data_IF_182171945651
#
_entry.id   IF_182171945651
#
_cell.length_a   1.000
_cell.length_b   1.000
_cell.length_c   1.000
_cell.angle_alpha   90.00
_cell.angle_beta   90.00
_cell.angle_gamma   90.00
#
_symmetry.space_group_name_H-M   'P 1'
#
loop_
_entity.id
_entity.type
_entity.pdbx_description
1 polymer ?
#
# COMPACT_ATOMS: atom_id res chain seq x y z
N UNK A 1 0.40 8.47 -1.15
CA UNK A 1 -0.51 9.02 -2.14
C UNK A 1 -1.97 8.45 -1.54
N UNK A 2 -2.36 7.05 -1.02
CA UNK A 2 -3.57 6.88 -0.14
C UNK A 2 -3.87 7.62 1.03
N UNK A 3 -3.12 8.37 1.91
CA UNK A 3 -3.31 9.21 2.55
C UNK A 3 -3.65 10.57 2.81
N UNK A 4 -4.79 11.24 2.88
CA UNK A 4 -4.50 12.70 2.52
C UNK A 4 -3.28 13.81 2.84
N UNK A 5 -3.64 14.49 1.59
CA UNK A 5 -2.30 15.26 1.47
C UNK A 5 -1.92 16.35 2.27
N UNK A 6 -2.59 16.37 3.56
CA UNK A 6 -2.35 16.98 4.72
C UNK A 6 -1.21 16.36 5.48
N UNK A 7 -1.51 14.87 5.77
CA UNK A 7 -0.24 13.89 6.38
C UNK A 7 0.32 13.60 5.54
N UNK A 8 -0.07 13.45 4.36
CA UNK A 8 1.38 12.64 3.20
C UNK A 8 2.56 13.33 3.09
N UNK A 9 2.48 14.65 3.12
CA UNK A 9 3.88 15.44 3.29
C UNK A 9 4.90 15.19 4.45
N UNK A 10 4.42 15.01 5.46
CA UNK A 10 5.10 14.73 6.98
C UNK A 10 5.41 12.99 7.11
N UNK A 11 4.79 11.95 6.25
CA UNK A 11 5.26 10.58 6.02
C UNK A 11 6.03 10.79 5.15
N UNK A 12 6.34 11.71 3.99
CA UNK A 12 7.41 11.53 2.85
C UNK A 12 8.94 11.90 3.99
N UNK A 13 8.44 12.60 4.40
CA UNK A 13 9.59 13.88 5.84
C UNK A 13 10.38 12.98 6.91
N UNK A 14 9.53 12.32 7.32
CA UNK A 14 9.60 11.21 8.30
C UNK A 14 10.83 10.30 7.79
N UNK A 15 10.00 9.20 6.19
CA UNK A 15 10.56 8.39 5.54
C UNK A 15 12.31 8.77 4.96
N UNK A 16 11.82 9.69 4.75
CA UNK A 16 13.29 10.34 4.07
C UNK A 16 14.09 10.41 4.92
N UNK A 17 14.07 11.50 6.57
CA UNK A 17 15.05 11.27 7.41
C UNK A 17 15.29 9.94 7.74
N UNK A 18 14.57 8.87 7.82
CA UNK A 18 14.33 7.80 8.88
C UNK A 18 15.16 6.82 7.64
N UNK A 19 15.40 7.04 6.42
CA UNK A 19 16.37 6.24 5.37
C UNK A 19 17.77 7.35 5.34
N UNK A 20 18.06 8.44 5.32
CA UNK A 20 18.79 9.56 4.92
C UNK A 20 20.05 9.59 6.06
N UNK A 21 19.53 9.81 7.58
CA UNK A 21 20.09 10.10 8.66
C UNK A 21 20.63 9.44 9.26
N UNK A 22 20.26 7.84 9.12
CA UNK A 22 21.39 6.94 9.34
C UNK A 22 22.28 6.17 8.23
N UNK A 23 21.88 6.19 7.32
CA UNK A 23 22.95 6.20 6.20
C UNK A 23 24.13 7.18 6.31
N UNK A 24 23.53 8.38 6.45
CA UNK A 24 24.75 9.72 6.25
C UNK A 24 25.65 9.32 7.52
N UNK A 25 25.35 8.75 9.18
CA UNK A 25 26.04 8.71 10.04
C UNK A 25 26.93 7.33 9.65
N UNK A 26 25.83 6.09 9.06
CA UNK A 26 27.37 4.92 8.96
C UNK A 26 28.22 5.32 7.83
N UNK A 27 27.94 6.31 6.60
CA UNK A 27 29.43 7.04 6.39
C UNK A 27 30.49 7.79 6.85
N UNK A 28 29.78 8.43 7.89
CA UNK A 28 30.84 9.14 8.84
C UNK A 28 31.64 8.17 9.89
N UNK A 29 31.22 7.10 10.22
CA UNK A 29 31.65 6.10 10.59
C UNK A 29 32.80 5.59 9.96
N UNK A 30 32.45 4.60 8.46
CA UNK A 30 33.48 4.51 7.94
C UNK A 30 34.55 5.26 7.61
N UNK A 31 34.10 6.59 7.52
CA UNK A 31 35.54 7.00 7.03
C UNK A 31 36.42 7.25 7.91
N UNK A 32 35.71 7.81 9.01
CA UNK A 32 36.22 7.34 10.82
C UNK A 32 37.15 6.52 10.89
N UNK A 33 36.77 5.39 10.61
CA UNK A 33 37.66 3.74 10.57
C UNK A 33 38.59 3.93 9.57
N UNK A 34 38.55 4.27 8.73
CA UNK A 34 39.53 4.17 7.12
C UNK A 34 40.48 5.01 7.59
N UNK A 35 40.27 6.89 8.00
CA UNK A 35 41.40 8.13 8.33
C UNK A 35 42.04 7.42 9.55
N UNK A 36 41.62 6.60 10.60
CA UNK A 36 42.02 6.48 12.04
C UNK A 36 43.26 5.08 11.80
N UNK A 37 43.39 4.29 10.43
CA UNK A 37 44.16 3.29 10.32
C UNK A 37 45.13 3.78 9.54
N UNK A 38 45.59 4.51 9.27
CA UNK A 38 46.20 5.38 8.71
C UNK A 38 47.57 6.66 9.18
N UNK A 39 46.95 6.87 10.18
CA UNK A 39 47.28 7.84 11.65
C UNK A 39 48.50 6.61 12.39
N UNK A 40 48.42 5.57 12.46
CA UNK A 40 49.49 4.62 13.73
C UNK A 40 50.64 4.24 12.73
N UNK A 41 50.95 4.51 11.43
CA UNK A 41 51.58 4.02 10.60
C UNK A 41 53.15 5.52 10.40
N UNK A 42 53.15 5.75 11.83
CA UNK A 42 54.40 6.82 12.48
C UNK A 42 55.58 6.83 12.96
N UNK A 43 56.44 5.68 12.42
CA UNK A 43 58.22 5.64 12.57
C UNK A 43 58.57 4.12 12.55
N UNK A 44 59.72 4.30 11.70
CA UNK A 44 60.75 3.36 11.62
C UNK A 44 60.35 1.94 11.18
N UNK A 45 60.59 1.76 9.97
CA UNK A 45 62.09 0.59 9.56
C UNK A 45 61.44 0.14 8.26
N UNK A 46 62.19 0.13 7.25
CA UNK A 46 62.40 -0.57 5.95
C UNK A 46 62.41 -2.16 5.99
N UNK A 47 61.46 -1.97 5.55
CA UNK A 47 60.82 -3.87 5.26
C UNK A 47 59.73 -3.76 4.04
N UNK A 48 59.91 -4.94 3.16
CA UNK A 48 58.70 -5.31 1.63
C UNK A 48 57.41 -5.04 2.11
N UNK A 49 56.12 -4.43 1.52
CA UNK A 49 54.96 -4.87 2.17
C UNK A 49 54.53 -6.17 1.35
N UNK A 50 53.77 -7.16 2.60
CA UNK A 50 53.18 -8.16 2.72
C UNK A 50 51.77 -7.52 2.41
N UNK A 51 51.18 -7.46 1.64
CA UNK A 51 49.80 -6.93 1.37
C UNK A 51 48.40 -7.51 1.85
N UNK A 52 48.35 -8.26 3.13
CA UNK A 52 47.34 -9.41 3.11
C UNK A 52 46.40 -9.00 4.42
N UNK A 53 46.77 -7.40 4.76
CA UNK A 53 45.93 -6.91 5.51
C UNK A 53 44.67 -5.97 5.00
N UNK A 54 44.58 -6.19 4.13
CA UNK A 54 43.50 -5.22 3.53
C UNK A 54 41.96 -5.65 3.84
N UNK A 55 41.65 -6.78 4.04
CA UNK A 55 40.44 -7.89 4.25
C UNK A 55 39.96 -7.28 5.47
N UNK A 56 40.44 -6.85 6.75
CA UNK A 56 40.09 -7.18 7.99
C UNK A 56 39.92 -6.04 8.50
N UNK A 57 40.75 -4.90 8.23
CA UNK A 57 40.40 -3.87 8.57
C UNK A 57 38.99 -2.99 7.58
N UNK A 58 38.83 -3.86 6.35
CA UNK A 58 37.35 -3.36 5.47
C UNK A 58 36.29 -3.56 6.66
N UNK A 59 36.41 -5.13 6.84
CA UNK A 59 34.92 -5.48 7.53
C UNK A 59 34.76 -5.22 8.78
N UNK A 60 36.43 -4.78 9.09
CA UNK A 60 36.38 -4.14 10.64
C UNK A 60 35.73 -2.44 10.51
N UNK A 61 35.40 -1.82 9.38
CA UNK A 61 35.03 -0.58 9.15
C UNK A 61 33.80 -0.61 8.87
N UNK A 62 32.81 -1.91 8.14
CA UNK A 62 31.51 -1.95 7.93
C UNK A 62 31.14 -2.62 9.19
N UNK A 63 31.68 -3.26 10.00
CA UNK A 63 30.97 -3.67 10.97
C UNK A 63 30.49 -2.12 12.38
N UNK A 64 31.43 -1.49 12.34
CA UNK A 64 31.45 -0.43 12.83
C UNK A 64 30.48 0.57 12.70
N UNK A 65 30.57 0.49 11.35
CA UNK A 65 29.47 1.81 10.43
C UNK A 65 27.99 1.28 10.66
N UNK A 66 28.15 -0.10 10.54
CA UNK A 66 26.36 -0.88 10.61
C UNK A 66 25.98 -0.60 12.19
N UNK A 67 26.68 -0.86 13.12
CA UNK A 67 26.64 -0.51 14.55
C UNK A 67 26.49 0.69 15.10
N UNK A 68 27.13 1.93 14.37
CA UNK A 68 26.70 3.40 14.21
C UNK A 68 25.66 3.91 13.74
N UNK A 69 24.98 3.10 12.69
CA UNK A 69 24.32 3.32 12.00
C UNK A 69 22.89 3.17 12.73
N UNK A 70 22.80 1.81 13.28
CA UNK A 70 21.72 0.52 14.06
C UNK A 70 21.44 1.98 15.60
N UNK A 71 22.97 1.89 16.54
CA UNK A 71 22.37 2.50 17.31
C UNK A 71 22.03 4.26 17.10
N UNK A 72 22.41 4.96 16.20
CA UNK A 72 21.95 5.93 15.46
C UNK A 72 20.23 6.07 15.66
N UNK A 73 20.14 4.94 14.77
CA UNK A 73 18.69 4.57 14.41
C UNK A 73 17.58 4.62 15.42
N UNK A 74 17.78 3.59 16.53
CA UNK A 74 16.98 3.33 17.49
C UNK A 74 17.35 4.71 18.24
N UNK A 75 17.93 5.72 18.60
CA UNK A 75 17.82 6.90 19.44
C UNK A 75 16.89 8.15 18.51
N UNK A 76 17.43 7.93 17.60
CA UNK A 76 16.13 8.57 16.35
C UNK A 76 15.05 8.14 16.34
N UNK A 77 14.25 7.35 16.81
CA UNK A 77 13.46 6.73 16.87
C UNK A 77 12.64 7.08 17.98
N UNK A 78 13.59 6.90 19.01
CA UNK A 78 12.85 7.09 20.55
C UNK A 78 12.71 8.45 21.08
N UNK A 79 13.41 9.60 20.92
CA UNK A 79 13.72 10.58 21.25
C UNK A 79 13.24 11.56 20.27
N UNK A 80 13.90 11.85 19.16
CA UNK A 80 13.43 12.65 17.93
C UNK A 80 11.40 12.39 17.29
N UNK A 81 11.62 11.21 16.66
CA UNK A 81 10.55 10.84 15.90
C UNK A 81 9.34 10.37 17.37
N UNK A 82 9.91 10.50 17.86
CA UNK A 82 8.65 9.99 19.27
C UNK A 82 8.18 11.45 19.58
N UNK A 83 9.09 12.20 20.28
CA UNK A 83 8.61 13.39 20.39
C UNK A 83 7.94 14.23 19.32
N UNK A 84 8.41 14.33 18.33
CA UNK A 84 7.44 15.21 16.82
C UNK A 84 6.48 14.75 16.51
N UNK A 85 6.16 12.63 16.64
CA UNK A 85 4.67 12.48 15.74
C UNK A 85 3.88 12.78 17.02
N UNK A 86 4.30 12.51 18.21
CA UNK A 86 3.51 12.97 19.61
C UNK A 86 3.07 14.19 19.32
N UNK A 87 3.49 15.27 19.04
CA UNK A 87 3.34 16.43 18.89
C UNK A 87 2.23 17.23 17.76
N UNK A 88 2.54 16.16 16.50
CA UNK A 88 1.91 16.03 15.09
C UNK A 88 0.70 15.51 15.64
N UNK A 89 0.60 14.43 15.90
CA UNK A 89 -0.41 13.41 15.95
C UNK A 89 -1.61 14.24 17.02
N UNK A 90 -0.74 15.12 18.14
CA UNK A 90 -1.75 15.62 18.79
C UNK A 90 -2.14 16.96 18.70
N UNK A 91 -1.67 17.51 17.32
CA UNK A 91 -2.80 18.70 17.30
C UNK A 91 -3.88 17.98 16.05
N UNK A 92 -3.33 17.13 15.83
CA UNK A 92 -4.70 16.47 14.43
C UNK A 92 -5.67 15.52 15.06
N UNK A 93 -5.69 15.23 15.85
CA UNK A 93 -6.75 14.58 16.89
C UNK A 93 -7.89 15.32 17.21
N UNK A 94 -7.31 17.07 16.81
CA UNK A 94 -8.38 17.97 17.03
C UNK A 94 -9.32 18.27 15.54
N UNK A 95 -8.78 17.79 14.78
CA UNK A 95 -8.81 17.96 13.22
C UNK A 95 -10.34 17.29 12.64
N UNK A 96 -11.47 17.93 12.68
CA UNK A 96 -12.72 16.99 12.14
C UNK A 96 -11.86 16.59 10.62
N UNK A 97 -12.67 15.24 10.62
CA UNK A 97 -12.19 14.78 9.08
C UNK A 97 -13.17 15.40 7.98
N UNK A 98 -12.92 15.85 7.03
CA UNK A 98 -13.49 16.30 6.03
C UNK A 98 -14.09 17.96 6.05
N UNK A 99 -13.12 18.69 6.81
CA UNK A 99 -13.50 19.56 7.62
C UNK A 99 -12.89 20.47 6.42
N UNK A 100 -11.60 20.20 5.58
CA UNK A 100 -11.07 21.19 4.55
C UNK A 100 -10.80 19.80 3.53
N UNK A 101 -10.46 19.99 2.11
CA UNK A 101 -10.12 18.96 1.55
C UNK A 101 -8.83 18.20 1.50
N UNK A 102 -7.71 18.65 1.73
CA UNK A 102 -6.73 18.31 2.58
C UNK A 102 -7.01 17.10 3.43
N UNK A 103 -7.76 17.07 4.04
CA UNK A 103 -8.10 16.29 5.06
C UNK A 103 -8.88 15.05 4.72
N UNK A 104 -9.28 14.79 3.46
CA UNK A 104 -10.34 13.95 3.15
C UNK A 104 -9.20 13.20 2.42
N UNK A 105 -9.75 11.71 2.40
CA UNK A 105 -9.15 10.25 1.77
C UNK A 105 -9.25 10.61 0.13
N UNK A 106 -7.94 10.03 -0.80
CA UNK A 106 -8.27 10.14 -1.97
C UNK A 106 -9.02 9.12 -2.33
N UNK A 107 -9.70 9.17 -3.42
CA UNK A 107 -10.46 7.96 -4.09
C UNK A 107 -9.65 7.68 -5.29
N UNK A 108 -8.54 6.34 -4.61
CA UNK A 108 -8.24 5.94 -5.94
C UNK A 108 -8.69 4.57 -6.36
N UNK A 109 -8.14 4.03 -7.72
CA UNK A 109 -8.22 2.89 -8.76
C UNK A 109 -8.30 1.46 -7.56
N UNK A 110 -7.04 1.63 -6.82
CA UNK A 110 -7.33 0.34 -6.00
C UNK A 110 -7.74 0.82 -4.36
N UNK A 111 -8.32 1.98 -4.08
CA UNK A 111 -8.92 2.18 -2.78
C UNK A 111 -10.28 0.63 -2.54
N UNK A 112 -10.45 0.33 -1.41
CA UNK A 112 -10.93 -0.49 -1.14
C UNK A 112 -11.83 -0.72 0.29
N UNK A 113 -11.01 0.03 1.19
CA UNK A 113 -11.44 0.24 2.56
C UNK A 113 -12.35 0.96 2.43
N UNK A 114 -13.49 1.17 3.33
CA UNK A 114 -14.40 2.08 3.66
C UNK A 114 -14.50 3.00 4.83
N UNK A 115 -14.81 4.28 5.40
CA UNK A 115 -14.36 5.79 5.54
C UNK A 115 -14.14 4.67 7.40
N UNK A 116 -14.97 4.10 7.62
CA UNK A 116 -14.90 3.39 8.92
C UNK A 116 -13.62 2.83 9.11
N UNK A 117 -13.49 1.72 8.10
CA UNK A 117 -12.35 0.97 7.86
C UNK A 117 -11.00 2.04 8.46
N UNK A 118 -11.07 2.75 7.59
CA UNK A 118 -10.04 4.10 7.52
C UNK A 118 -9.39 5.08 8.63
N UNK A 119 -10.79 4.97 9.14
CA UNK A 119 -11.06 5.76 10.55
C UNK A 119 -10.55 7.42 10.42
N UNK A 120 -10.16 8.14 11.39
CA UNK A 120 -9.38 8.99 11.55
C UNK A 120 -7.99 9.45 10.78
N UNK A 121 -8.04 10.41 9.74
CA UNK A 121 -7.00 10.62 9.02
C UNK A 121 -5.45 10.51 9.92
N UNK A 122 -5.60 10.66 10.84
CA UNK A 122 -4.11 10.84 12.21
C UNK A 122 -4.08 9.28 12.56
N UNK A 123 -5.41 8.52 12.94
CA UNK A 123 -4.98 7.23 13.05
C UNK A 123 -4.60 6.27 11.96
N UNK A 124 -5.14 6.56 10.70
CA UNK A 124 -4.28 5.96 9.36
C UNK A 124 -2.66 6.45 8.83
N UNK A 125 -2.66 7.44 9.56
CA UNK A 125 -1.17 7.84 8.89
C UNK A 125 -0.49 7.40 10.21
N UNK A 126 -0.80 7.07 11.46
CA UNK A 126 -0.09 6.06 12.69
C UNK A 126 0.16 5.09 12.79
N UNK A 127 -1.40 4.11 11.19
CA UNK A 127 -0.94 2.92 10.92
C UNK A 127 0.12 2.57 9.79
N UNK A 128 0.40 3.07 9.08
CA UNK A 128 0.98 3.62 7.92
C UNK A 128 2.44 3.47 8.62
N UNK A 129 2.82 4.84 9.12
CA UNK A 129 4.50 5.36 9.76
C UNK A 129 4.55 4.28 11.02
N UNK A 130 3.68 3.59 11.75
CA UNK A 130 4.53 2.53 12.72
C UNK A 130 4.83 1.19 11.50
N UNK A 131 4.01 1.05 10.73
CA UNK A 131 4.14 -0.13 9.56
C UNK A 131 5.59 -0.08 9.29
N UNK A 132 5.61 1.29 8.57
CA UNK A 132 6.84 1.30 7.56
C UNK A 132 8.07 1.18 8.43
N UNK A 133 7.90 2.10 9.33
CA UNK A 133 9.41 2.03 10.51
C UNK A 133 9.40 0.36 11.24
N UNK A 134 8.25 -0.16 11.35
CA UNK A 134 8.63 -1.25 11.72
C UNK A 134 9.07 -2.54 10.80
N UNK A 135 9.58 -2.13 9.56
CA UNK A 135 10.62 -2.78 8.68
C UNK A 135 11.39 -3.19 8.86
N UNK A 136 12.05 -2.08 9.52
CA UNK A 136 13.15 -2.60 9.74
C UNK A 136 13.49 -3.00 11.45
N UNK A 137 14.06 -4.48 11.33
CA UNK A 137 13.77 -5.12 12.80
C UNK A 137 14.90 -4.31 13.76
N UNK A 138 15.89 -3.27 13.30
CA UNK A 138 16.63 -3.17 14.33
C UNK A 138 16.06 -2.19 15.28
N UNK A 139 15.00 -1.62 15.14
CA UNK A 139 13.81 -0.68 15.84
C UNK A 139 12.32 -1.36 16.27
N UNK A 140 12.31 -2.13 15.93
CA UNK A 140 10.92 -3.02 16.39
C UNK A 140 10.75 -2.41 17.33
N UNK A 141 11.05 -2.68 18.82
CA UNK A 141 11.24 -1.95 19.79
C UNK A 141 10.68 -0.61 20.39
N UNK A 142 11.48 0.04 20.02
CA UNK A 142 11.03 1.34 19.76
C UNK A 142 9.93 2.03 19.01
N UNK A 143 9.78 0.99 17.96
CA UNK A 143 8.74 1.14 17.05
C UNK A 143 7.34 0.84 17.88
N UNK A 144 7.22 0.02 18.32
CA UNK A 144 6.48 -0.59 19.16
C UNK A 144 6.20 0.58 20.15
N UNK A 145 6.86 0.69 21.18
CA UNK A 145 6.38 1.77 21.97
C UNK A 145 6.44 3.18 21.20
N UNK A 146 6.81 3.63 20.15
CA UNK A 146 6.20 4.99 19.70
C UNK A 146 4.70 4.40 19.12
N UNK A 147 4.45 3.34 19.05
CA UNK A 147 3.11 3.05 18.29
C UNK A 147 2.44 2.89 19.71
N UNK A 148 2.59 2.54 20.42
CA UNK A 148 1.40 2.23 22.21
C UNK A 148 1.45 3.97 22.14
N UNK A 149 2.56 5.21 22.54
CA UNK A 149 1.96 5.56 22.91
C UNK A 149 1.38 6.52 22.10
N UNK A 150 1.57 6.63 20.63
CA UNK A 150 0.54 7.12 19.40
C UNK A 150 -0.83 6.89 19.89
N UNK A 151 -1.79 5.48 19.73
CA UNK A 151 -2.49 4.81 19.50
C UNK A 151 -3.06 5.36 20.74
N UNK A 152 -2.55 5.22 22.24
CA UNK A 152 -2.64 6.14 23.99
C UNK A 152 -3.23 7.13 23.18
N UNK A 153 -2.59 8.05 22.63
CA UNK A 153 -2.87 9.63 22.81
C UNK A 153 -4.17 9.78 21.86
N UNK A 154 -4.17 9.06 21.18
CA UNK A 154 -6.07 8.63 20.16
C UNK A 154 -7.19 7.92 20.69
N UNK A 155 -6.66 7.65 21.89
CA UNK A 155 -7.52 6.99 22.78
C UNK A 155 -8.38 5.33 21.68
N UNK A 156 -7.12 5.10 21.26
CA UNK A 156 -7.62 3.30 20.33
C UNK A 156 -6.81 2.52 21.00
N UNK A 157 -7.19 1.23 21.32
CA UNK A 157 -6.45 -0.24 21.75
C UNK A 157 -5.45 -0.87 21.11
N UNK A 158 -4.23 -0.82 21.69
CA UNK A 158 -3.27 -1.55 21.06
C UNK A 158 -3.49 -2.81 20.09
N UNK A 159 -4.39 -3.83 20.74
CA UNK A 159 -4.62 -5.03 19.98
C UNK A 159 -6.24 -5.12 18.99
N UNK A 160 -6.89 -3.50 19.07
CA UNK A 160 -8.33 -3.17 18.23
C UNK A 160 -8.13 -3.52 17.16
N UNK A 161 -8.85 -3.72 16.20
CA UNK A 161 -9.22 -4.09 15.06
C UNK A 161 -8.86 -2.63 14.59
N UNK A 162 -9.00 -1.85 14.86
CA UNK A 162 -9.18 0.09 14.27
C UNK A 162 -7.42 0.34 14.82
N UNK A 163 -6.64 -0.54 15.43
CA UNK A 163 -5.15 -0.35 15.34
C UNK A 163 -4.44 -1.24 14.16
N UNK A 164 -5.09 -2.09 13.80
CA UNK A 164 -4.41 -2.70 12.45
C UNK A 164 -4.11 -2.07 11.36
N UNK A 165 -2.82 -2.53 10.77
CA UNK A 165 -2.64 -1.85 9.54
C UNK A 165 -3.17 -2.55 8.91
N UNK A 166 -4.04 -2.17 7.73
CA UNK A 166 -4.46 -2.95 6.55
C UNK A 166 -3.82 -2.08 5.42
N UNK A 167 -3.70 -2.89 4.44
CA UNK A 167 -2.79 -2.36 3.02
C UNK A 167 -4.28 -1.09 2.30
N UNK A 168 -4.26 0.01 2.23
CA UNK A 168 -4.82 0.60 1.52
C UNK A 168 -5.46 0.89 0.32
N UNK A 169 -4.63 0.22 -0.80
CA UNK A 169 -4.73 -0.36 -2.08
C UNK A 169 -4.61 -1.38 -2.51
N UNK A 170 -5.61 -1.80 -2.95
CA UNK A 170 -5.03 -3.87 -3.52
C UNK A 170 -5.07 -3.24 -4.95
N UNK A 171 -3.88 -3.74 -5.02
CA UNK A 171 -2.79 -3.84 -6.52
C UNK A 171 -4.00 -4.95 -7.50
N UNK A 172 -3.83 -4.56 -8.34
CA UNK A 172 -4.48 -4.60 -10.24
C UNK A 172 -4.09 -4.92 -11.11
N UNK A 173 -3.57 -5.89 -11.27
CA UNK A 173 -2.48 -6.19 -12.88
C UNK A 173 -3.38 -6.87 -13.80
N UNK A 174 -3.59 -6.50 -14.96
CA UNK A 174 -3.27 -6.75 -15.97
C UNK A 174 -2.36 -7.66 -16.76
N UNK A 175 -2.21 -8.81 -16.69
CA UNK A 175 -0.92 -9.66 -17.29
C UNK A 175 -0.83 -9.32 -18.70
N UNK A 176 -0.18 -9.45 -19.46
CA UNK A 176 0.00 -9.87 -21.21
C UNK A 176 -0.94 -8.35 -22.15
N UNK A 177 -0.75 -7.50 -21.85
CA UNK A 177 -1.06 -6.41 -22.45
C UNK A 177 -0.21 -6.23 -23.51
N UNK A 178 -0.55 -6.71 -25.14
CA UNK A 178 0.15 -6.64 -26.35
C UNK A 178 0.04 -5.51 -27.02
N UNK A 179 0.59 -4.39 -27.23
CA UNK A 179 0.69 -3.16 -27.88
C UNK A 179 0.44 -3.79 -29.83
N UNK A 180 -0.72 -2.89 -30.03
CA UNK A 180 -0.99 -3.64 -31.48
C UNK A 180 0.28 -3.34 -32.45
N UNK A 181 0.72 -2.12 -32.31
CA UNK A 181 1.79 -1.80 -33.23
C UNK A 181 3.08 -2.02 -33.23
N UNK A 182 3.68 -2.22 -31.96
CA UNK A 182 5.08 -2.91 -32.00
C UNK A 182 5.19 -3.84 -30.90
N UNK A 183 4.32 -4.25 -30.93
CA UNK A 183 4.31 -5.82 -30.18
C UNK A 183 4.82 -6.06 -28.84
N UNK A 184 5.28 -5.08 -28.05
CA UNK A 184 5.26 -4.77 -27.20
C UNK A 184 4.55 -5.36 -25.97
N UNK A 185 4.54 -6.40 -25.22
CA UNK A 185 4.05 -7.34 -23.70
C UNK A 185 4.03 -7.06 -22.65
N UNK A 186 3.26 -6.31 -22.15
CA UNK A 186 3.95 -6.03 -20.59
C UNK A 186 2.48 -5.92 -19.46
N UNK A 187 2.64 -6.41 -18.61
CA UNK A 187 1.86 -6.36 -17.26
C UNK A 187 1.35 -4.84 -16.95
N UNK A 188 0.04 -4.26 -17.05
CA UNK A 188 -0.22 -3.03 -16.61
C UNK A 188 -0.87 -3.21 -15.19
N UNK A 189 0.11 -2.62 -14.49
CA UNK A 189 -0.66 -2.07 -12.71
C UNK A 189 -1.97 -1.04 -13.20
N UNK A 190 -3.00 -1.23 -13.05
CA UNK A 190 -3.97 -0.48 -13.20
C UNK A 190 -4.39 0.42 -11.95
N UNK A 191 -3.50 0.39 -11.55
CA UNK A 191 -3.54 0.90 -10.02
C UNK A 191 -2.62 1.75 -8.99
N UNK A 192 -1.03 1.47 -9.50
CA UNK A 192 0.04 1.95 -9.22
C UNK A 192 0.58 2.56 -10.51
N UNK A 193 0.28 2.18 -11.32
CA UNK A 193 1.27 2.91 -12.51
C UNK A 193 0.76 4.22 -12.84
N UNK A 194 1.90 5.24 -12.84
CA UNK A 194 1.91 6.75 -12.59
C UNK A 194 1.09 7.46 -13.76
N UNK A 195 1.58 6.86 -15.30
CA UNK A 195 0.89 6.93 -16.24
C UNK A 195 -0.40 6.97 -16.79
N UNK A 196 -0.68 5.63 -15.87
CA UNK A 196 -2.33 4.94 -16.05
C UNK A 196 -3.13 6.15 -15.25
N UNK A 197 -2.33 6.21 -14.08
CA UNK A 197 -3.02 7.55 -12.88
C UNK A 197 -3.85 8.59 -13.54
N UNK A 198 -2.16 8.91 -14.47
CA UNK A 198 -2.71 10.35 -15.58
C UNK A 198 -3.91 10.41 -16.76
N UNK A 199 -4.06 9.08 -17.00
CA UNK A 199 -5.12 8.62 -18.14
C UNK A 199 -3.94 8.21 -19.60
N UNK A 200 -2.98 8.39 -19.41
CA UNK A 200 -1.81 8.65 -20.72
C UNK A 200 -1.83 6.42 -20.74
N UNK A 201 -2.88 6.34 -21.40
CA UNK A 201 -3.05 4.88 -22.12
C UNK A 201 -2.13 4.97 -23.15
N UNK A 202 -1.11 5.05 -23.38
CA UNK A 202 0.48 4.71 -24.52
C UNK A 202 1.38 3.52 -24.20
N UNK A 203 1.44 2.94 -25.02
CA UNK A 203 2.87 1.78 -24.96
C UNK A 203 4.08 2.50 -24.61
N UNK A 204 4.71 2.14 -23.82
CA UNK A 204 5.61 2.39 -22.93
C UNK A 204 6.87 2.48 -24.28
N UNK A 205 7.08 1.36 -25.11
CA UNK A 205 8.13 1.52 -25.82
C UNK A 205 7.69 2.49 -27.10
N UNK A 206 6.53 2.72 -27.32
CA UNK A 206 6.26 3.29 -28.95
C UNK A 206 5.48 4.36 -28.67
N UNK A 207 4.73 4.55 -27.31
CA UNK A 207 4.09 5.86 -27.24
C UNK A 207 2.25 5.82 -27.99
N UNK A 208 2.39 4.58 -28.80
CA UNK A 208 1.25 4.65 -29.37
C UNK A 208 0.00 4.36 -28.79
N UNK A 209 -1.13 4.99 -28.62
CA UNK A 209 -2.60 4.41 -28.00
C UNK A 209 -2.48 3.22 -27.69
N UNK A 210 -2.74 2.48 -26.66
CA UNK A 210 -3.62 1.27 -26.32
C UNK A 210 -5.01 1.09 -26.66
N UNK A 211 -5.23 0.57 -27.16
CA UNK A 211 -6.95 -0.33 -27.60
C UNK A 211 -7.84 -0.11 -25.98
N UNK A 212 -8.30 1.14 -25.58
CA UNK A 212 -8.69 1.13 -23.96
C UNK A 212 -9.93 -0.18 -23.95
N UNK A 213 -11.25 -0.04 -24.98
CA UNK A 213 -11.86 -0.22 -25.33
C UNK A 213 -11.93 -2.50 -25.08
N UNK A 214 -10.45 -2.59 -26.16
CA UNK A 214 -10.47 -4.12 -25.99
C UNK A 214 -9.76 -4.23 -24.20
N UNK A 215 -9.42 -3.30 -23.65
CA UNK A 215 -8.40 -3.25 -22.25
C UNK A 215 -10.14 -3.27 -21.07
N UNK A 216 -11.10 -3.03 -21.57
CA UNK A 216 -12.44 -3.02 -20.88
C UNK A 216 -13.42 -4.08 -21.20
N UNK A 217 -13.21 -4.95 -22.25
CA UNK A 217 -13.70 -6.23 -22.55
C UNK A 217 -13.35 -7.22 -21.41
N UNK A 218 -12.08 -7.22 -21.75
CA UNK A 218 -10.90 -7.61 -21.16
C UNK A 218 -10.84 -8.14 -19.75
N UNK A 219 -11.01 -6.88 -18.80
CA UNK A 219 -11.57 -6.59 -17.54
C UNK A 219 -13.08 -6.96 -16.98
N UNK A 220 -14.41 -6.77 -18.15
CA UNK A 220 -15.51 -7.76 -17.95
C UNK A 220 -15.31 -8.99 -18.00
N UNK A 221 -14.16 -9.71 -19.02
CA UNK A 221 -14.31 -10.65 -19.02
C UNK A 221 -13.72 -11.69 -17.66
N UNK A 222 -12.93 -10.86 -16.91
CA UNK A 222 -12.50 -10.86 -15.73
C UNK A 222 -13.29 -11.29 -14.93
N UNK A 223 -14.22 -10.05 -14.58
CA UNK A 223 -15.11 -9.66 -13.73
C UNK A 223 -15.88 -10.72 -13.71
N UNK A 224 -16.46 -11.14 -14.67
CA UNK A 224 -17.48 -12.54 -15.09
C UNK A 224 -16.39 -14.03 -14.55
N UNK A 225 -15.61 -14.09 -14.87
CA UNK A 225 -15.06 -14.93 -14.43
C UNK A 225 -14.84 -15.34 -13.07
N UNK A 226 -14.29 -14.00 -12.10
CA UNK A 226 -14.81 -14.35 -11.02
C UNK A 226 -15.87 -14.42 -10.36
N UNK A 227 -17.30 -13.40 -10.94
CA UNK A 227 -18.27 -13.70 -10.26
C UNK A 227 -18.39 -15.44 -10.47
N UNK A 228 -18.28 -16.26 -11.57
CA UNK A 228 -18.54 -17.37 -11.79
C UNK A 228 -18.17 -18.53 -10.76
N UNK A 229 -16.91 -17.97 -10.71
CA UNK A 229 -15.82 -19.15 -9.80
C UNK A 229 -16.23 -18.95 -8.46
N UNK A 230 -17.12 -17.67 -7.61
CA UNK A 230 -17.22 -17.38 -6.58
C UNK A 230 -18.84 -18.47 -6.57
N UNK A 231 -20.02 -18.55 -7.82
CA UNK A 231 -21.19 -18.99 -7.70
C UNK A 231 -20.50 -20.75 -7.97
N UNK A 232 -19.25 -20.85 -8.44
CA UNK A 232 -19.29 -22.52 -8.37
C UNK A 232 -18.09 -22.68 -7.40
N UNK A 233 -17.68 -22.19 -6.68
CA UNK A 233 -16.84 -22.42 -5.73
C UNK A 233 -17.19 -24.04 -4.73
N UNK A 234 -16.48 -24.33 -4.25
CA UNK A 234 -16.95 -25.50 -3.56
C UNK A 234 -16.88 -25.27 -1.79
N UNK A 235 -17.63 -25.94 -1.02
CA UNK A 235 -17.30 -25.94 0.36
C UNK A 235 -17.01 -26.86 1.38
N UNK A 236 -16.13 -26.27 1.93
CA UNK A 236 -15.44 -26.84 3.10
C UNK A 236 -15.91 -26.84 4.71
N UNK A 237 -15.63 -27.93 5.30
CA UNK A 237 -16.53 -27.93 6.68
C UNK A 237 -15.96 -27.47 7.45
N UNK A 238 -16.62 -26.83 8.59
CA UNK A 238 -15.69 -26.13 9.58
C UNK A 238 -14.79 -26.60 10.51
N UNK A 239 -15.29 -28.13 10.75
CA UNK A 239 -14.44 -28.87 11.73
C UNK A 239 -13.16 -29.65 11.21
N UNK A 240 -13.20 -30.33 10.07
CA UNK A 240 -12.68 -31.74 9.21
C UNK A 240 -11.70 -30.70 8.68
N UNK A 241 -12.21 -29.32 7.72
CA UNK A 241 -11.46 -28.74 6.99
C UNK A 241 -11.76 -29.55 5.33
N UNK A 242 -12.31 -30.63 5.46
CA UNK A 242 -12.38 -31.27 3.84
C UNK A 242 -13.70 -30.54 3.15
N UNK A 243 -13.44 -30.91 2.34
CA UNK A 243 -14.10 -30.01 0.83
C UNK A 243 -15.32 -31.12 0.90
N UNK A 244 -16.03 -30.85 0.49
CA UNK A 244 -17.68 -31.68 0.10
C UNK A 244 -17.98 -32.17 -1.05
N UNK A 245 -18.19 -33.41 -1.02
CA UNK A 245 -18.29 -34.31 -2.15
C UNK A 245 -19.26 -34.24 -3.42
N UNK A 246 -20.16 -33.38 -2.41
CA UNK A 246 -21.47 -33.67 -2.85
C UNK A 246 -22.39 -32.17 -2.88
N UNK A 247 -23.45 -32.29 -3.76
CA UNK A 247 -24.19 -31.09 -4.07
C UNK A 247 -25.63 -30.99 -2.74
N UNK A 248 -26.08 -32.09 -2.58
CA UNK A 248 -27.28 -31.91 -1.52
C UNK A 248 -27.31 -32.06 0.04
N UNK A 249 -25.88 -32.12 0.68
CA UNK A 249 -26.06 -32.42 1.20
C UNK A 249 -25.55 -30.57 2.12
N UNK A 250 -26.92 -30.02 3.46
CA UNK A 250 -26.45 -29.33 4.24
C UNK A 250 -25.34 -29.66 5.13
N UNK A 251 -24.84 -30.55 5.64
CA UNK A 251 -23.90 -30.85 6.54
C UNK A 251 -22.60 -31.98 6.06
N UNK A 252 -21.24 -31.78 6.70
CA UNK A 252 -20.16 -32.45 6.02
C UNK A 252 -20.96 -34.01 6.46
N UNK A 253 -20.62 -34.86 5.28
CA UNK A 253 -20.87 -36.44 5.46
C UNK A 253 -19.69 -37.24 6.44
N UNK A 254 -18.79 -36.59 7.02
CA UNK A 254 -17.80 -37.29 7.63
C UNK A 254 -17.90 -36.64 9.66
N UNK A 255 -18.42 -35.92 9.96
CA UNK A 255 -17.96 -35.22 10.88
C UNK A 255 -19.59 -34.18 11.52
N UNK A 256 -20.23 -34.42 10.61
CA UNK A 256 -21.55 -34.11 10.38
C UNK A 256 -21.70 -31.67 11.15
N UNK A 257 -20.39 -31.55 10.99
CA UNK A 257 -20.11 -29.99 10.67
C UNK A 257 -20.72 -29.16 9.51
N UNK A 258 -21.23 -28.13 9.76
CA UNK A 258 -21.89 -26.96 8.94
C UNK A 258 -20.28 -26.81 7.53
N UNK A 259 -20.95 -26.56 6.41
CA UNK A 259 -20.21 -26.05 5.54
C UNK A 259 -20.09 -24.91 5.31
N UNK A 260 -19.18 -24.53 4.40
CA UNK A 260 -18.82 -22.57 4.71
C UNK A 260 -18.09 -22.91 3.44
N UNK A 261 -18.25 -21.66 2.92
CA UNK A 261 -17.76 -21.24 1.27
C UNK A 261 -16.02 -21.33 1.27
N UNK A 262 -15.43 -21.79 0.20
CA UNK A 262 -13.88 -21.81 0.41
C UNK A 262 -13.14 -20.53 0.54
N UNK A 263 -14.06 -19.62 -0.70
CA UNK A 263 -14.06 -18.51 -1.13
C UNK A 263 -14.91 -17.25 -0.12
N UNK A 264 -14.23 -16.66 1.11
CA UNK A 264 -14.68 -15.90 1.86
C UNK A 264 -15.55 -15.03 0.97
N UNK A 265 -17.30 -14.49 1.51
CA UNK A 265 -17.67 -13.45 0.90
C UNK A 265 -16.84 -12.00 0.98
N UNK A 266 -16.52 -11.82 2.22
CA UNK A 266 -15.65 -10.27 2.15
C UNK A 266 -14.46 -10.62 1.55
N UNK A 267 -13.93 -11.07 1.28
CA UNK A 267 -12.81 -11.60 0.11
C UNK A 267 -13.18 -11.16 -1.48
N UNK A 268 -14.31 -11.26 -1.64
CA UNK A 268 -15.08 -11.36 -2.85
C UNK A 268 -15.29 -9.93 -3.39
N UNK A 269 -16.07 -9.90 -1.75
CA UNK A 269 -16.76 -8.60 -1.96
C UNK A 269 -15.53 -7.19 -1.83
N UNK A 270 -14.93 -7.35 -1.55
CA UNK A 270 -13.43 -6.16 -1.68
C UNK A 270 -12.80 -5.97 -2.90
N UNK A 271 -12.89 -7.33 -3.70
CA UNK A 271 -12.19 -7.37 -5.25
C UNK A 271 -13.22 -6.99 -5.66
N UNK A 272 -14.66 -7.03 -6.19
CA UNK A 272 -15.57 -6.67 -6.68
C UNK A 272 -15.78 -5.04 -6.22
N UNK A 273 -15.60 -4.87 -5.55
CA UNK A 273 -15.54 -2.71 -5.22
C UNK A 273 -13.85 -2.30 -5.52
N UNK A 274 -13.29 -3.01 -5.86
CA UNK A 274 -12.10 -2.91 -6.40
C UNK A 274 -11.89 -2.18 -8.18
N UNK A 275 -13.16 -3.48 -8.91
CA UNK A 275 -13.15 -3.45 -9.74
C UNK A 275 -13.78 -2.21 -10.21
N UNK A 276 -14.94 -2.37 -9.67
CA UNK A 276 -15.82 -0.87 -9.11
C UNK A 276 -15.34 0.58 -9.51
N UNK A 277 -14.20 0.82 -8.38
CA UNK A 277 -13.72 1.65 -8.39
C UNK A 277 -12.48 2.07 -9.61
N UNK A 278 -11.78 1.09 -9.83
CA UNK A 278 -10.84 0.75 -11.06
C UNK A 278 -12.06 1.52 -12.49
N UNK A 279 -12.91 1.19 -12.65
CA UNK A 279 -13.95 1.56 -13.17
C UNK A 279 -13.63 3.12 -13.63
N UNK A 280 -14.85 3.38 -12.29
CA UNK A 280 -14.93 4.53 -12.32
C UNK A 280 -13.88 5.32 -12.43
N UNK A 281 -12.34 4.98 -11.63
CA UNK A 281 -11.13 5.97 -12.00
C UNK A 281 -10.92 6.21 -13.33
N UNK A 282 -10.83 5.20 -14.15
CA UNK A 282 -10.09 5.27 -15.49
C UNK A 282 -11.55 5.62 -16.53
N UNK A 283 -12.50 5.72 -16.53
CA UNK A 283 -13.88 5.89 -17.12
C UNK A 283 -15.39 4.93 -18.09
N UNK A 284 -14.15 3.59 -17.42
CA UNK A 284 -14.62 1.78 -17.78
C UNK A 284 -16.53 1.64 -17.40
N UNK A 285 -17.23 2.29 -18.14
CA UNK A 285 -18.80 2.37 -18.09
C UNK A 285 -19.26 1.00 -17.82
N UNK A 286 -18.87 -0.23 -18.86
CA UNK A 286 -19.76 -1.22 -18.78
C UNK A 286 -18.98 -1.85 -17.78
N UNK A 287 -17.69 -1.97 -17.24
CA UNK A 287 -17.03 -2.80 -16.02
C UNK A 287 -17.96 -2.12 -14.67
N UNK A 288 -18.00 -0.57 -15.01
CA UNK A 288 -18.79 0.11 -13.71
C UNK A 288 -19.99 -0.26 -13.35
N UNK A 289 -20.96 -0.49 -14.07
CA UNK A 289 -22.07 -1.25 -14.25
C UNK A 289 -22.60 -2.27 -13.68
N UNK A 290 -21.40 -3.02 -14.78
CA UNK A 290 -21.39 -4.56 -14.31
C UNK A 290 -20.97 -4.87 -12.72
N UNK A 291 -19.99 -4.40 -12.23
CA UNK A 291 -19.48 -4.56 -11.24
C UNK A 291 -20.39 -3.83 -9.80
N UNK A 292 -21.19 -2.53 -10.30
CA UNK A 292 -22.40 -2.50 -9.24
C UNK A 292 -23.55 -3.46 -9.39
N UNK A 293 -24.12 -3.75 -10.50
CA UNK A 293 -24.96 -4.89 -10.26
C UNK A 293 -24.67 -5.82 -9.62
N UNK A 294 -23.55 -6.16 -9.78
CA UNK A 294 -23.12 -7.80 -8.60
C UNK A 294 -22.57 -7.41 -6.90
N UNK A 295 -22.56 -6.19 -6.96
CA UNK A 295 -22.56 -5.60 -5.80
C UNK A 295 -23.84 -5.29 -4.80
N UNK A 296 -24.86 -5.61 -5.46
CA UNK A 296 -26.37 -4.82 -5.70
C UNK A 296 -26.33 -3.02 -5.26
N UNK A 297 -25.63 -2.74 -5.64
CA UNK A 297 -25.54 -0.92 -5.82
C UNK A 297 -27.10 -0.54 -6.59
N UNK A 298 -28.15 0.55 -5.94
CA UNK A 298 -28.91 0.64 -7.15
C UNK A 298 -28.44 1.33 -8.75
N UNK A 299 -28.79 1.43 -9.70
CA UNK A 299 -28.38 1.84 -11.07
C UNK A 299 -28.24 3.22 -10.44
N UNK A 300 -27.17 3.83 -10.60
CA UNK A 300 -26.93 5.43 -11.06
C UNK A 300 -27.78 6.16 -11.87
N UNK A 301 -28.52 6.45 -11.99
CA UNK A 301 -29.59 7.14 -12.53
C UNK A 301 -29.18 8.40 -13.63
N UNK A 302 -29.66 8.16 -14.57
CA UNK A 302 -28.92 9.30 -15.74
C UNK A 302 -29.45 10.78 -15.29
N UNK A 303 -28.54 11.31 -14.51
CA UNK A 303 -28.38 12.26 -14.46
C UNK A 303 -27.41 13.41 -15.42
N UNK A 304 -27.48 13.50 -16.36
CA UNK A 304 -26.79 14.77 -17.34
C UNK A 304 -27.34 14.36 -18.71
N UNK A 305 -28.47 14.51 -18.76
CA UNK A 305 -29.16 14.54 -20.72
C UNK A 305 -30.23 15.62 -20.51
N UNK A 306 -30.84 16.33 -19.31
CA UNK A 306 -32.21 16.79 -19.91
C UNK A 306 -31.33 18.24 -19.29
N UNK A 307 -31.10 19.04 -20.12
CA UNK A 307 -30.61 20.42 -20.06
C UNK A 307 -30.58 21.31 -20.88
N UNK A 308 -31.20 21.64 -22.30
CA UNK A 308 -30.81 22.27 -23.52
C UNK A 308 -32.42 22.19 -24.51
N UNK A 309 -33.42 23.16 -23.53
CA UNK A 309 -34.53 23.04 -24.07
C UNK A 309 -34.58 24.90 -24.08
N UNK A 310 -34.28 25.99 -24.49
CA UNK A 310 -34.07 27.20 -24.58
C UNK A 310 -35.26 27.83 -25.25
N UNK A 311 -36.04 28.50 -24.10
CA UNK A 311 -36.98 29.13 -25.06
C UNK A 311 -36.85 30.11 -26.07
N UNK A 312 -37.62 30.37 -26.69
CA UNK A 312 -37.02 31.56 -27.75
C UNK A 312 -38.02 31.16 -28.97
N UNK A 313 -39.39 32.18 -28.81
CA UNK A 313 -40.11 32.49 -29.66
C UNK A 313 -40.96 33.82 -29.28
N UNK A 314 -40.53 35.25 -29.27
CA UNK A 314 -41.44 36.01 -29.35
C UNK A 314 -41.74 36.23 -31.02
N UNK A 315 -43.15 36.34 -30.96
CA UNK A 315 -43.66 37.62 -31.78
C UNK A 315 -45.27 37.41 -31.75
#
# INVERSE_FOLDING_TARGET
ENLPSAVQQDLVLLLTEFLYLPWREARRAAKAATEGGEGAAGSGSQGPPMSQGGSTQAAVATAKAEEAQSSFLRALVSEVFTERLLARVGVWKGITPGCAPEWEFPQLAGSYLSREDLGHPALAFVRVATHLLALDGRVSEQVALLRRQLLKLLHVSEFGTDAEFREMCQPFVLPDVICIFCNDCRDLDLTRDEALAQHDWRCRSCRQPLDTASLERRLVAMLRAEAAAYQTQDLACVKCKQVTSGHLRSLCGLCGGGLVNTRRPEATQRRLVVYRNLARFHGFRVLAELASWLLGDAPEGEEDLEGTTGGGEGR
#
